data_IF_324733867155
#
_entry.id   IF_324733867155
#
_cell.length_a   1.000
_cell.length_b   1.000
_cell.length_c   1.000
_cell.angle_alpha   90.00
_cell.angle_beta   90.00
_cell.angle_gamma   90.00
#
_symmetry.space_group_name_H-M   'P 1'
#
loop_
_entity.id
_entity.type
_entity.pdbx_description
1 polymer ?
#
# COMPACT_ATOMS: atom_id res chain seq x y z
N UNK A 1 -13.24 3.35 1.70
CA UNK A 1 -12.71 4.13 0.39
C UNK A 1 -11.05 3.76 0.40
N UNK A 2 -10.91 4.21 -0.91
CA UNK A 2 -9.06 3.54 -1.06
C UNK A 2 -8.31 4.33 -0.02
N UNK A 3 -8.53 5.66 0.81
CA UNK A 3 -7.93 6.04 1.91
C UNK A 3 -7.70 4.94 2.89
N UNK A 4 -8.53 4.44 3.24
CA UNK A 4 -8.74 2.93 4.34
C UNK A 4 -8.15 2.00 4.07
N UNK A 5 -7.70 2.01 2.82
CA UNK A 5 -7.37 0.79 1.83
C UNK A 5 -5.42 1.14 2.03
N UNK A 6 -5.40 2.04 1.55
CA UNK A 6 -3.74 2.93 1.75
C UNK A 6 -3.22 2.81 2.84
N UNK A 7 -3.70 3.03 3.89
CA UNK A 7 -3.61 2.96 5.42
C UNK A 7 -3.58 1.70 5.56
N UNK A 8 -4.45 0.90 5.84
CA UNK A 8 -4.44 -0.69 6.03
C UNK A 8 -3.05 -1.57 5.05
N UNK A 9 -3.47 -0.99 4.05
CA UNK A 9 -1.60 -1.71 3.50
C UNK A 9 -0.28 -0.97 4.19
N UNK A 10 -0.32 0.01 3.87
CA UNK A 10 0.81 0.48 4.99
C UNK A 10 1.12 -0.03 5.92
N UNK A 11 -0.40 0.05 6.70
CA UNK A 11 0.42 -0.72 8.20
C UNK A 11 0.70 -2.28 7.93
N UNK A 12 0.10 -3.45 6.51
CA UNK A 12 0.61 -4.64 6.61
C UNK A 12 1.76 -4.38 6.53
N UNK A 13 2.56 -3.16 5.29
CA UNK A 13 3.54 -3.33 4.69
C UNK A 13 4.87 -3.12 5.67
N UNK A 14 4.80 -2.20 6.71
CA UNK A 14 5.52 -2.18 8.06
C UNK A 14 5.49 -3.36 8.77
N UNK A 15 4.80 -3.75 9.32
CA UNK A 15 4.57 -5.43 9.69
C UNK A 15 5.15 -6.47 9.07
N UNK A 16 4.87 -6.15 7.90
CA UNK A 16 5.51 -7.59 7.11
C UNK A 16 7.31 -7.80 7.21
N UNK A 17 7.64 -8.64 7.86
CA UNK A 17 8.63 -9.21 7.88
C UNK A 17 9.41 -9.77 6.31
N UNK A 18 8.97 -10.55 5.37
CA UNK A 18 9.37 -11.24 4.38
C UNK A 18 9.48 -9.72 3.22
N UNK A 19 10.72 -9.74 3.17
CA UNK A 19 10.80 -8.16 1.75
C UNK A 19 10.31 -8.58 0.64
N UNK A 20 10.10 -9.83 0.00
CA UNK A 20 9.39 -9.38 -1.35
C UNK A 20 7.91 -9.80 -0.71
N UNK A 21 7.18 -9.40 -0.02
CA UNK A 21 6.00 -9.80 0.43
C UNK A 21 5.52 -8.12 0.25
N UNK A 22 6.62 -7.88 1.58
CA UNK A 22 7.10 -6.06 1.86
C UNK A 22 6.98 -5.32 0.36
N UNK A 23 7.69 -5.63 -0.68
CA UNK A 23 7.86 -4.72 -1.90
C UNK A 23 6.36 -4.87 -2.37
N UNK A 24 5.88 -5.78 -2.76
CA UNK A 24 4.39 -5.98 -2.97
C UNK A 24 3.49 -5.48 -2.45
N UNK A 25 3.49 -4.86 -1.53
CA UNK A 25 2.43 -4.10 -0.55
C UNK A 25 2.54 -2.70 -0.96
N UNK A 26 4.12 -2.28 -1.16
CA UNK A 26 4.28 -1.37 -1.25
C UNK A 26 4.13 -0.90 -2.74
N UNK A 27 4.22 -1.65 -3.47
CA UNK A 27 3.68 -1.42 -4.83
C UNK A 27 2.42 -0.83 -4.85
N UNK A 28 1.37 -1.78 -4.51
CA UNK A 28 -0.03 -2.21 -4.18
C UNK A 28 -0.44 -0.58 -3.82
N UNK A 29 0.41 0.33 -2.84
CA UNK A 29 -0.11 1.16 -2.25
C UNK A 29 0.08 2.60 -3.11
N UNK A 30 1.44 2.05 -3.46
CA UNK A 30 1.85 3.26 -4.91
C UNK A 30 0.68 3.61 -5.91
N UNK A 31 0.21 2.05 -6.04
CA UNK A 31 -0.35 2.07 -7.38
C UNK A 31 -2.13 2.62 -6.84
N UNK A 32 -2.27 2.42 -4.88
CA UNK A 32 -3.95 3.30 -4.96
C UNK A 32 -3.31 4.91 -4.65
N UNK A 33 -2.73 5.13 -4.31
CA UNK A 33 -1.95 6.99 -4.30
C UNK A 33 -2.05 7.14 -5.44
N UNK A 34 -1.73 6.52 -6.42
CA UNK A 34 -1.58 7.19 -8.11
C UNK A 34 -2.98 7.35 -8.14
N UNK A 35 -4.06 6.27 -8.17
CA UNK A 35 -5.39 6.86 -8.20
C UNK A 35 -6.15 7.67 -6.97
N UNK A 36 -5.56 8.37 -6.17
CA UNK A 36 -5.74 9.38 -5.38
C UNK A 36 -5.40 10.67 -6.38
N UNK A 37 -4.27 11.10 -6.59
CA UNK A 37 -3.34 11.72 -7.43
C UNK A 37 -4.12 12.45 -8.38
N UNK A 38 -4.78 11.31 -9.09
CA UNK A 38 -5.43 11.29 -10.31
C UNK A 38 -7.01 11.79 -10.22
N UNK A 39 -7.25 11.64 -9.41
CA UNK A 39 -8.77 12.18 -9.24
C UNK A 39 -8.66 13.66 -8.62
#
# INVERSE_FOLDING_TARGET
KIEKEIAKLEKQARAEKQPKKKFELVQRVRALQKQLDVL
#
